data_IF_662573021317
#
_entry.id   IF_662573021317
#
_cell.length_a   1.000
_cell.length_b   1.000
_cell.length_c   1.000
_cell.angle_alpha   90.00
_cell.angle_beta   90.00
_cell.angle_gamma   90.00
#
_symmetry.space_group_name_H-M   'P 1'
#
loop_
_entity.id
_entity.type
_entity.pdbx_description
1 polymer ?
#
# COMPACT_ATOMS: atom_id res chain seq x y z
N UNK A 1 2.84 -9.46 14.35
CA UNK A 1 3.06 -8.75 13.36
C UNK A 1 1.46 -8.47 12.70
N UNK A 2 1.21 -7.86 11.81
CA UNK A 2 -0.04 -7.64 10.66
C UNK A 2 0.02 -8.94 9.75
N UNK A 3 -1.24 -9.56 9.51
CA UNK A 3 -1.08 -10.94 8.58
C UNK A 3 -1.50 -10.35 7.08
N UNK A 4 -0.86 -10.92 5.85
CA UNK A 4 -1.36 -10.33 4.71
C UNK A 4 -2.75 -10.37 4.31
N UNK A 5 -3.60 -10.08 3.47
CA UNK A 5 -5.06 -10.15 3.43
C UNK A 5 -4.89 -10.43 1.84
N UNK A 6 -6.05 -11.15 1.10
CA UNK A 6 -5.79 -11.62 0.49
C UNK A 6 -7.13 -10.90 -1.00
N UNK A 7 -8.48 -10.28 0.34
CA UNK A 7 -9.27 -9.72 -0.83
C UNK A 7 -9.86 -8.38 0.62
N UNK A 8 -9.90 -7.63 -0.52
CA UNK A 8 -11.06 -6.28 0.30
C UNK A 8 -12.15 -6.34 1.31
N UNK A 9 -12.49 -6.64 2.22
CA UNK A 9 -13.89 -6.96 2.87
C UNK A 9 -14.12 -5.72 3.86
N UNK A 10 -15.54 -5.77 4.36
CA UNK A 10 -15.17 -4.61 5.15
C UNK A 10 -15.15 -4.53 6.35
N UNK A 11 -14.53 -5.67 6.99
CA UNK A 11 -14.00 -5.93 8.19
C UNK A 11 -12.51 -5.10 7.69
N UNK A 12 -11.47 -5.43 6.73
CA UNK A 12 -10.84 -4.51 6.53
C UNK A 12 -10.56 -3.09 6.50
N UNK A 13 -12.05 -2.91 5.87
CA UNK A 13 -12.38 -0.81 6.08
C UNK A 13 -12.05 -0.77 7.87
N UNK A 14 -13.28 -1.39 8.26
CA UNK A 14 -13.36 -1.30 9.85
C UNK A 14 -12.10 -1.24 10.39
N UNK A 15 -11.40 -1.96 10.39
CA UNK A 15 -9.66 -2.20 10.94
C UNK A 15 -8.66 -0.85 10.60
N UNK A 16 -8.67 -0.70 9.13
CA UNK A 16 -7.47 -0.28 8.55
C UNK A 16 -8.16 0.84 7.81
N UNK A 17 -9.37 1.24 7.77
CA UNK A 17 -9.49 2.39 6.82
C UNK A 17 -9.14 3.89 7.76
N UNK A 18 -9.74 5.01 7.24
CA UNK A 18 -9.92 6.18 7.94
C UNK A 18 -8.53 6.65 8.52
N UNK A 19 -6.93 6.33 7.81
CA UNK A 19 -6.03 6.51 8.32
C UNK A 19 -5.25 7.92 8.32
N UNK A 20 -5.91 9.07 7.31
CA UNK A 20 -5.19 9.86 7.54
C UNK A 20 -6.58 11.00 7.10
N UNK A 21 -7.68 10.71 6.56
CA UNK A 21 -8.96 11.00 6.24
C UNK A 21 -9.70 9.86 6.02
N UNK A 22 -11.02 10.16 5.93
CA UNK A 22 -12.35 9.29 5.83
C UNK A 22 -11.94 8.28 5.11
N UNK A 23 -12.55 7.25 4.41
CA UNK A 23 -12.74 6.26 3.18
C UNK A 23 -10.77 5.85 3.11
N UNK A 24 -9.71 6.94 3.37
CA UNK A 24 -8.50 5.90 3.28
C UNK A 24 -7.83 4.96 3.62
N UNK A 25 -7.54 4.08 2.55
CA UNK A 25 -6.92 2.70 3.14
C UNK A 25 -5.65 2.67 2.52
N UNK A 26 -4.25 2.06 3.28
CA UNK A 26 -3.08 2.06 2.44
C UNK A 26 -2.58 1.03 2.86
N UNK A 27 -1.83 0.30 1.94
CA UNK A 27 -1.43 -0.89 2.07
C UNK A 27 -0.07 -1.26 1.25
N UNK A 28 0.80 -2.22 1.99
CA UNK A 28 2.08 -2.87 1.13
C UNK A 28 1.69 -4.09 0.55
N UNK A 29 2.14 -4.09 -0.84
CA UNK A 29 2.34 -5.13 -1.48
C UNK A 29 3.37 -5.35 -1.99
N UNK A 30 3.61 -6.55 -1.24
CA UNK A 30 4.99 -7.67 -1.44
C UNK A 30 5.04 -8.17 -2.77
N UNK A 31 5.71 -7.12 -4.06
CA UNK A 31 5.30 -8.12 -5.43
C UNK A 31 6.16 -9.32 -5.70
N UNK A 32 7.30 -9.39 -4.65
CA UNK A 32 8.13 -11.11 -4.65
C UNK A 32 6.81 -12.20 -3.91
N UNK A 33 6.21 -11.95 -3.17
CA UNK A 33 5.36 -13.28 -2.61
C UNK A 33 3.92 -12.89 -2.70
N UNK A 34 3.61 -11.99 -3.54
CA UNK A 34 2.03 -11.28 -3.84
C UNK A 34 0.89 -11.20 -2.37
N UNK A 35 1.52 -10.96 -1.41
CA UNK A 35 1.11 -10.57 -0.42
C UNK A 35 0.65 -9.03 -0.11
N UNK A 36 -0.54 -8.55 0.17
CA UNK A 36 -0.52 -7.64 0.45
C UNK A 36 -1.10 -6.95 2.14
N UNK A 37 -0.27 -6.16 2.65
CA UNK A 37 -0.45 -5.49 4.11
C UNK A 37 -0.95 -4.74 4.65
N UNK A 38 -1.93 -4.39 4.92
CA UNK A 38 -3.15 -3.41 5.06
C UNK A 38 -1.74 -2.27 6.58
N UNK A 39 -1.77 -0.96 6.00
CA UNK A 39 -0.83 -0.32 7.17
C UNK A 39 -1.99 0.17 8.05
N UNK A 40 -1.81 -0.72 9.49
CA UNK A 40 -2.64 0.46 10.88
C UNK A 40 -2.41 1.21 10.91
N UNK A 41 -3.88 1.79 11.44
CA UNK A 41 -4.50 3.60 11.50
C UNK A 41 -2.60 4.57 11.95
N UNK A 42 -2.14 3.81 13.25
CA UNK A 42 -2.06 4.37 13.97
C UNK A 42 -0.42 4.46 13.56
N UNK A 43 0.48 4.21 12.80
CA UNK A 43 1.89 3.20 12.82
C UNK A 43 2.29 4.10 11.50
N UNK A 44 3.23 4.89 11.31
CA UNK A 44 4.09 5.40 10.10
C UNK A 44 4.56 4.45 9.22
N UNK A 45 4.40 4.73 8.02
CA UNK A 45 4.67 3.45 6.59
C UNK A 45 5.97 3.07 7.33
N UNK A 46 7.26 4.10 7.04
CA UNK A 46 8.33 4.12 7.68
C UNK A 46 9.07 2.60 9.10
N UNK A 47 8.02 2.63 10.14
CA UNK A 47 7.84 1.93 10.70
C UNK A 47 7.47 0.89 10.53
N UNK A 48 6.22 0.88 9.96
CA UNK A 48 5.79 -0.33 9.54
C UNK A 48 6.70 -1.41 8.34
N UNK A 49 7.06 -0.50 7.88
CA UNK A 49 8.35 -1.48 6.75
C UNK A 49 9.58 -2.04 7.49
N UNK A 50 10.00 -1.53 8.42
CA UNK A 50 10.89 -1.87 9.44
C UNK A 50 10.41 -2.71 10.05
N UNK A 51 9.13 -2.72 10.83
CA UNK A 51 8.51 -4.39 11.58
C UNK A 51 8.08 -5.20 10.49
N UNK A 52 8.33 -4.77 8.75
CA UNK A 52 7.94 -6.32 8.00
C UNK A 52 9.20 -7.05 7.52
N UNK A 53 10.05 -6.17 7.56
CA UNK A 53 11.50 -6.72 7.07
C UNK A 53 12.24 -7.19 8.48
N UNK A 54 11.69 -6.82 9.52
CA UNK A 54 12.63 -7.01 10.89
C UNK A 54 14.03 -5.90 10.94
N UNK A 55 13.58 -4.95 10.89
CA UNK A 55 14.51 -3.76 10.88
C UNK A 55 14.08 -3.29 12.41
N UNK A 56 15.39 -2.90 13.35
CA UNK A 56 15.10 -2.61 14.79
C UNK A 56 14.46 -1.05 14.76
N UNK A 57 14.81 -0.60 13.97
CA UNK A 57 14.60 1.06 13.73
C UNK A 57 14.69 1.55 12.09
N UNK A 58 14.63 2.83 12.14
CA UNK A 58 14.79 3.44 10.86
C UNK A 58 15.65 3.78 9.94
N UNK A 59 16.88 3.89 10.56
CA UNK A 59 18.23 4.21 10.51
C UNK A 59 18.57 3.00 9.68
N UNK A 60 18.30 1.36 9.78
CA UNK A 60 18.75 0.42 9.15
C UNK A 60 18.12 0.53 7.65
N UNK A 61 16.78 0.88 7.88
CA UNK A 61 16.37 1.09 6.60
C UNK A 61 16.92 1.85 5.80
N UNK A 62 17.23 3.33 6.17
CA UNK A 62 17.83 4.18 5.12
C UNK A 62 18.98 3.83 4.57
N UNK A 63 19.86 2.58 6.04
CA UNK A 63 21.34 2.22 5.12
C UNK A 63 21.10 0.90 4.37
N UNK A 64 20.09 0.72 4.59
CA UNK A 64 19.76 -0.77 3.51
C UNK A 64 18.51 -0.43 2.53
N UNK A 65 17.84 0.24 1.93
CA UNK A 65 17.06 0.58 1.11
C UNK A 65 16.58 -0.19 0.16
N UNK A 66 17.20 -1.07 -0.18
CA UNK A 66 17.28 -2.12 -0.99
C UNK A 66 16.46 -3.19 -0.59
N UNK A 67 16.56 -3.60 0.78
CA UNK A 67 15.23 -4.51 1.40
C UNK A 67 13.60 -4.18 1.41
N UNK A 68 13.26 -3.21 1.17
CA UNK A 68 12.02 -2.77 0.82
C UNK A 68 11.81 -2.64 -0.13
N UNK A 69 12.63 -2.49 -1.41
CA UNK A 69 12.13 -2.51 -2.87
C UNK A 69 11.15 -2.88 -3.73
N UNK A 70 11.24 -4.08 -3.03
CA UNK A 70 9.68 -4.87 -3.05
C UNK A 70 8.44 -4.77 -2.29
N UNK A 71 8.50 -3.87 -1.63
CA UNK A 71 7.65 -3.29 -0.86
C UNK A 71 6.89 -2.20 -1.41
N UNK A 72 5.52 -2.59 -2.36
CA UNK A 72 5.28 -1.33 -3.10
C UNK A 72 4.03 -0.61 -1.77
N UNK A 73 4.02 0.59 -2.24
CA UNK A 73 3.05 1.69 -1.64
C UNK A 73 1.46 1.26 -2.46
N UNK A 74 0.51 1.35 -2.16
CA UNK A 74 -0.62 1.39 -2.50
C UNK A 74 -1.98 1.93 -1.46
N UNK A 75 -2.49 2.96 -2.16
CA UNK A 75 -3.98 3.72 -1.67
C UNK A 75 -5.03 3.54 -2.44
N UNK A 76 -6.21 3.05 -1.67
CA UNK A 76 -7.66 3.44 -2.14
C UNK A 76 -8.29 4.31 -1.29
N UNK A 77 -9.17 5.19 -2.29
CA UNK A 77 -10.08 5.84 -1.47
C UNK A 77 -11.29 5.18 -1.69
N UNK A 78 -12.54 4.89 -0.90
CA UNK A 78 -13.56 4.63 -0.80
C UNK A 78 -14.17 5.82 -0.55
N UNK A 79 -15.20 6.57 -1.42
CA UNK A 79 -16.01 7.27 -0.91
C UNK A 79 -17.51 7.05 -0.28
N UNK A 80 -18.21 8.12 0.14
CA UNK A 80 -19.62 8.48 1.13
C UNK A 80 -20.58 7.67 0.90
N UNK A 81 -20.58 6.99 -0.63
CA UNK A 81 -21.57 6.12 -0.93
C UNK A 81 -21.08 4.58 -0.70
N UNK A 82 -19.59 4.47 -0.43
CA UNK A 82 -19.50 3.09 -0.34
C UNK A 82 -18.39 2.38 -1.58
N UNK A 83 -18.46 3.45 -2.07
CA UNK A 83 -17.67 2.41 -3.81
C UNK A 83 -16.36 3.02 -3.45
N UNK A 84 -15.47 2.16 -4.43
CA UNK A 84 -14.22 2.87 -4.38
C UNK A 84 -13.84 3.67 -5.79
N UNK A 85 -13.63 4.77 -5.77
CA UNK A 85 -13.32 6.00 -6.75
C UNK A 85 -11.77 6.02 -6.53
N UNK A 86 -10.73 5.59 -5.84
CA UNK A 86 -9.44 5.84 -6.33
C UNK A 86 -8.82 4.97 -5.74
N UNK A 87 -7.72 4.21 -6.46
CA UNK A 87 -6.48 3.48 -6.99
C UNK A 87 -5.79 4.66 -7.04
N UNK A 88 -4.40 4.21 -6.75
CA UNK A 88 -2.88 4.53 -6.34
C UNK A 88 -1.73 3.99 -6.26
N UNK A 89 -0.79 3.97 -6.89
CA UNK A 89 0.27 3.05 -6.11
C UNK A 89 1.49 3.41 -6.91
N UNK A 90 2.75 3.51 -5.80
CA UNK A 90 3.89 3.21 -6.32
C UNK A 90 4.50 5.00 -5.63
N UNK A 91 3.90 5.69 -4.65
CA UNK A 91 4.51 6.47 -3.61
C UNK A 91 4.00 6.43 -2.55
N UNK A 92 4.77 6.57 -1.57
CA UNK A 92 4.42 7.69 -0.29
C UNK A 92 5.51 8.29 0.21
N UNK A 93 5.71 8.44 1.64
CA UNK A 93 6.66 9.22 1.96
C UNK A 93 8.70 8.50 2.41
N UNK A 94 8.45 7.54 1.89
CA UNK A 94 9.26 6.82 2.36
C UNK A 94 10.87 6.64 1.09
N UNK A 95 9.78 7.23 0.24
CA UNK A 95 11.06 7.37 -1.16
C UNK A 95 11.65 8.67 -0.87
N UNK A 96 11.01 9.49 -0.17
CA UNK A 96 11.97 10.77 0.24
C UNK A 96 12.78 10.58 1.62
N UNK A 97 11.98 9.52 2.40
CA UNK A 97 12.59 9.81 3.76
C UNK A 97 13.51 8.56 4.26
N UNK A 98 13.31 7.83 3.37
CA UNK A 98 14.03 6.36 3.16
C UNK A 98 14.82 6.29 2.23
N UNK A 99 14.84 6.83 0.66
CA UNK A 99 15.31 6.71 -0.17
C UNK A 99 14.92 5.39 -1.11
N UNK A 100 13.91 4.57 -0.34
CA UNK A 100 13.47 3.31 -1.24
C UNK A 100 13.63 3.71 -2.43
N UNK A 101 13.58 3.14 -3.40
CA UNK A 101 12.73 3.11 -4.61
C UNK A 101 12.49 2.12 -5.30
N UNK A 102 11.45 1.64 -6.33
CA UNK A 102 10.40 0.72 -6.72
C UNK A 102 10.98 0.79 -8.18
N UNK A 103 11.07 -0.36 -8.76
CA UNK A 103 10.74 -0.39 -9.93
C UNK A 103 9.75 -0.38 -10.75
N UNK A 104 9.77 0.31 -12.04
CA UNK A 104 8.35 0.51 -12.71
C UNK A 104 7.82 -0.67 -13.35
N UNK A 105 8.26 -2.04 -13.09
CA UNK A 105 7.70 -3.04 -12.98
C UNK A 105 6.86 -3.36 -11.92
N UNK A 106 8.11 -3.52 -10.60
CA UNK A 106 6.93 -3.55 -9.42
C UNK A 106 5.76 -2.79 -9.25
N UNK A 107 6.27 -1.08 -9.96
CA UNK A 107 5.01 -0.64 -9.50
C UNK A 107 3.66 -0.89 -10.04
N UNK A 108 4.05 -1.75 -11.40
CA UNK A 108 2.87 -2.17 -12.09
C UNK A 108 2.19 -3.42 -11.52
N UNK A 109 3.26 -4.43 -11.05
CA UNK A 109 2.44 -5.79 -10.62
C UNK A 109 2.22 -4.85 -9.45
N UNK A 110 2.30 -4.42 -8.47
CA UNK A 110 1.41 -3.91 -6.96
C UNK A 110 0.58 -3.17 -7.59
N UNK A 111 0.46 -2.62 -8.79
CA UNK A 111 -1.27 -1.68 -9.29
C UNK A 111 -2.30 -3.29 -9.84
N UNK A 112 -1.52 -4.07 -10.26
CA UNK A 112 -2.78 -4.84 -10.99
C UNK A 112 -2.88 -5.59 -9.45
N UNK A 113 -1.98 -6.19 -8.76
CA UNK A 113 -2.39 -7.21 -7.57
C UNK A 113 -3.33 -6.07 -7.01
N UNK A 114 -3.31 -5.33 -6.29
CA UNK A 114 -4.70 -4.64 -5.73
C UNK A 114 -5.82 -4.39 -6.25
N UNK A 115 -5.59 -4.31 -8.06
CA UNK A 115 -6.99 -4.52 -9.07
C UNK A 115 -7.36 -5.78 -8.64
N UNK A 116 -6.61 -6.89 -8.45
CA UNK A 116 -7.43 -8.41 -8.26
C UNK A 116 -7.84 -8.81 -6.64
N UNK A 117 -7.23 -7.99 -5.73
CA UNK A 117 -7.45 -7.82 -3.91
C UNK A 117 -8.66 -7.30 -4.25
N UNK A 118 -9.10 -5.71 -5.09
CA UNK A 118 -10.54 -5.51 -4.87
C UNK A 118 -11.20 -6.03 -5.40
N UNK A 119 -11.26 -6.47 -6.71
CA UNK A 119 -12.25 -7.21 -7.79
C UNK A 119 -12.78 -8.63 -6.80
N UNK A 120 -11.76 -9.24 -5.97
CA UNK A 120 -11.76 -10.43 -5.42
C UNK A 120 -12.24 -10.07 -3.55
N UNK A 121 -12.40 -8.82 -3.56
CA UNK A 121 -13.17 -8.15 -2.13
C UNK A 121 -15.11 -8.30 -2.40
N UNK A 122 -15.71 -7.52 -1.53
CA UNK A 122 -16.79 -7.17 -1.09
C UNK A 122 -17.48 -5.80 -1.93
N UNK A 123 -16.23 -4.80 -1.85
CA UNK A 123 -16.81 -3.75 -2.17
C UNK A 123 -16.89 -3.42 -4.21
N UNK A 124 -18.04 -2.83 -4.15
CA UNK A 124 -18.23 -1.77 -5.58
C UNK A 124 -16.98 -1.02 -6.09
N UNK A 125 -16.54 -1.30 -7.45
CA UNK A 125 -15.94 -0.14 -7.56
C UNK A 125 -16.58 0.93 -8.77
N UNK A 126 -16.74 2.11 -8.22
CA UNK A 126 -17.45 2.74 -8.47
C UNK A 126 -16.58 3.80 -9.92
N UNK A 127 -17.02 5.12 -10.43
CA UNK A 127 -16.39 6.07 -11.59
C UNK A 127 -15.02 6.31 -10.97
N UNK A 128 -14.05 5.40 -11.26
CA UNK A 128 -12.96 6.01 -9.98
C UNK A 128 -12.55 7.46 -10.86
N UNK A 129 -12.12 7.71 -10.11
CA UNK A 129 -11.60 9.87 -10.26
C UNK A 129 -10.08 9.22 -10.24
N UNK A 130 -9.17 8.64 -9.61
CA UNK A 130 -8.01 7.92 -9.90
C UNK A 130 -7.70 6.37 -10.14
N UNK A 131 -6.62 6.33 -11.32
CA UNK A 131 -6.45 5.19 -11.16
C UNK A 131 -5.35 5.07 -12.11
N UNK A 132 -3.79 5.01 -11.25
CA UNK A 132 -2.81 5.39 -11.42
C UNK A 132 -1.97 4.70 -10.83
N UNK A 133 -0.73 3.51 -11.57
CA UNK A 133 0.48 3.56 -10.61
C UNK A 133 1.47 4.76 -11.33
N UNK A 134 1.84 5.64 -10.31
CA UNK A 134 3.11 6.83 -9.73
C UNK A 134 4.42 6.49 -10.21
N UNK A 135 5.21 6.86 -11.11
CA UNK A 135 6.32 6.30 -11.33
C UNK A 135 7.37 7.53 -10.91
N UNK A 136 7.08 8.48 -10.23
CA UNK A 136 7.77 9.30 -9.96
C UNK A 136 9.27 9.08 -9.43
N UNK A 137 9.21 8.45 -8.60
CA UNK A 137 10.77 8.06 -7.60
C UNK A 137 10.70 6.20 -8.12
N UNK A 138 10.87 5.70 -9.35
CA UNK A 138 10.89 4.89 -9.67
C UNK A 138 12.48 4.59 -10.31
N UNK A 139 13.24 3.24 -10.22
CA UNK A 139 14.63 3.01 -10.59
C UNK A 139 14.85 2.58 -11.96
#
# INVERSE_FOLDING_TARGET
>A
MTKPINRLTWKVIEKYGNRKYQGLLTFFVNVTTEEIFPVPVDIEHIDFICKLINFDNRNELRQNPFAAMHLVPSTIHINDDGYIDSVITGVSSLEMGAGVRHSKENIKKAHKLIHDFISNGELPIGTLKEDKPIMQYAA
#
